data_IF_497402643671
#
_entry.id   IF_497402643671
#
_cell.length_a   1.000
_cell.length_b   1.000
_cell.length_c   1.000
_cell.angle_alpha   90.00
_cell.angle_beta   90.00
_cell.angle_gamma   90.00
#
_symmetry.space_group_name_H-M   'P 1'
#
loop_
_entity.id
_entity.type
_entity.pdbx_description
1 polymer ?
#
# COMPACT_ATOMS: atom_id res chain seq x y z
N UNK A 1 11.21 1.55 -7.33
CA UNK A 1 12.11 0.95 -6.83
C UNK A 1 12.74 1.47 -5.26
N UNK A 2 12.52 0.60 -4.01
CA UNK A 2 11.56 1.20 -2.94
C UNK A 2 13.38 1.99 -2.16
N UNK A 3 13.27 2.80 -1.68
CA UNK A 3 14.27 3.44 -1.16
C UNK A 3 14.29 4.19 0.56
N UNK A 4 13.44 2.95 0.68
CA UNK A 4 13.47 2.82 2.20
C UNK A 4 14.29 2.73 2.68
N UNK A 5 15.13 3.35 4.16
CA UNK A 5 15.62 2.86 5.24
C UNK A 5 14.92 1.53 5.89
N UNK A 6 16.09 0.20 5.55
CA UNK A 6 15.92 -0.91 6.44
C UNK A 6 15.69 -0.51 8.17
N UNK A 7 14.41 0.11 8.54
CA UNK A 7 14.83 0.33 10.15
C UNK A 7 13.30 -0.60 10.66
N UNK A 8 13.55 -0.96 11.74
CA UNK A 8 12.45 -2.14 12.68
C UNK A 8 11.44 -1.63 12.19
N UNK A 9 10.60 -2.24 11.71
CA UNK A 9 8.98 -1.98 11.55
C UNK A 9 8.36 -1.63 12.83
N UNK A 10 7.14 -0.65 12.77
CA UNK A 10 6.36 -0.23 13.98
C UNK A 10 7.28 0.68 14.93
N UNK A 11 8.69 0.97 14.46
CA UNK A 11 9.62 1.60 15.19
C UNK A 11 9.16 3.40 14.77
N UNK A 12 9.11 4.27 15.81
CA UNK A 12 9.07 5.73 15.75
C UNK A 12 10.00 5.99 14.56
N UNK A 13 11.13 6.06 14.54
CA UNK A 13 11.81 5.92 13.43
C UNK A 13 11.18 5.28 11.70
N UNK A 14 10.66 4.40 12.28
CA UNK A 14 9.76 3.58 10.62
C UNK A 14 9.16 5.03 9.89
N UNK A 15 8.17 5.53 11.35
CA UNK A 15 6.63 6.37 11.01
C UNK A 15 7.48 7.64 10.91
N UNK A 16 8.51 8.49 11.22
CA UNK A 16 9.50 9.13 11.00
C UNK A 16 9.77 9.23 9.46
N UNK A 17 9.79 8.03 8.81
CA UNK A 17 10.20 8.26 7.14
C UNK A 17 9.04 8.23 6.39
N UNK A 18 7.43 8.01 7.04
CA UNK A 18 6.11 8.32 6.09
C UNK A 18 6.03 9.54 5.80
N UNK A 19 5.11 9.56 4.94
CA UNK A 19 4.65 10.90 4.23
C UNK A 19 3.00 10.75 4.63
N UNK A 20 3.12 12.57 5.45
CA UNK A 20 1.49 12.26 6.14
C UNK A 20 0.73 12.93 4.85
N UNK A 21 -0.69 12.09 4.40
CA UNK A 21 -1.57 12.86 3.57
C UNK A 21 -2.70 12.85 3.76
N UNK A 22 -3.70 13.34 3.68
CA UNK A 22 -5.17 13.94 3.72
C UNK A 22 -5.71 12.52 3.42
N UNK A 23 -6.41 11.74 3.59
CA UNK A 23 -7.58 10.37 3.06
C UNK A 23 -8.57 10.98 3.92
N UNK A 24 -9.77 10.85 3.31
CA UNK A 24 -11.41 10.91 3.70
C UNK A 24 -11.35 11.84 5.37
N UNK A 25 -11.27 13.25 5.32
CA UNK A 25 -10.86 13.74 6.83
C UNK A 25 -9.96 13.67 7.53
N UNK A 26 -8.73 12.37 7.40
CA UNK A 26 -8.18 12.48 8.57
C UNK A 26 -6.80 12.21 7.54
N UNK A 27 -5.65 12.58 8.53
CA UNK A 27 -4.25 12.04 8.23
C UNK A 27 -3.78 11.16 8.29
N UNK A 28 -3.36 10.30 7.50
CA UNK A 28 -2.72 8.84 7.01
C UNK A 28 -1.28 9.21 6.80
N UNK A 29 -0.25 7.99 7.02
CA UNK A 29 1.11 7.73 6.80
C UNK A 29 1.35 6.69 5.94
N UNK A 30 1.98 7.14 4.92
CA UNK A 30 1.92 6.49 3.77
C UNK A 30 3.62 6.03 3.53
N UNK A 31 4.37 5.43 3.24
CA UNK A 31 5.59 4.76 2.53
C UNK A 31 5.83 5.38 1.32
N UNK A 32 7.01 6.49 1.05
CA UNK A 32 6.74 7.44 0.16
C UNK A 32 7.29 7.00 -1.22
N UNK A 33 7.80 5.63 -0.91
CA UNK A 33 8.06 5.07 -2.22
C UNK A 33 6.72 4.23 -3.11
N UNK A 34 5.51 4.68 -2.41
CA UNK A 34 4.66 4.05 -3.01
C UNK A 34 3.24 4.58 -3.11
N UNK A 35 3.61 6.14 -2.83
CA UNK A 35 3.06 7.02 -2.28
C UNK A 35 2.00 7.42 -3.76
N UNK A 36 2.31 7.75 -4.65
CA UNK A 36 2.04 7.86 -6.37
C UNK A 36 1.24 6.68 -6.63
N UNK A 37 1.31 5.71 -6.16
CA UNK A 37 0.62 4.42 -6.21
C UNK A 37 -1.15 4.25 -5.38
N UNK A 38 -0.57 4.58 -4.25
CA UNK A 38 -1.47 4.95 -3.35
C UNK A 38 -2.30 6.01 -3.91
N UNK A 39 -1.98 7.35 -3.84
CA UNK A 39 -2.90 8.47 -4.80
C UNK A 39 -3.36 8.10 -6.16
N UNK A 40 -2.92 7.45 -7.09
CA UNK A 40 -3.28 7.10 -8.34
C UNK A 40 -4.23 5.81 -8.06
N UNK A 41 -4.61 5.15 -7.18
CA UNK A 41 -5.59 4.37 -6.87
C UNK A 41 -6.72 4.84 -5.99
N UNK A 42 -6.35 6.51 -4.79
CA UNK A 42 -7.38 6.97 -4.28
C UNK A 42 -8.56 8.23 -5.59
N UNK A 43 -7.37 8.37 -6.26
CA UNK A 43 -7.95 9.23 -7.62
C UNK A 43 -9.04 8.37 -8.47
N UNK A 44 -8.98 7.02 -8.41
CA UNK A 44 -10.26 5.90 -9.18
C UNK A 44 -10.77 5.77 -8.14
N UNK A 45 -10.95 6.30 -6.96
CA UNK A 45 -12.14 5.86 -6.02
C UNK A 45 -11.89 4.64 -5.38
N UNK A 46 -10.63 4.22 -5.49
CA UNK A 46 -10.37 2.56 -3.89
C UNK A 46 -10.44 3.18 -2.95
N UNK A 47 -10.46 2.69 -1.95
CA UNK A 47 -10.31 2.69 -0.41
C UNK A 47 -9.64 1.63 -0.08
N UNK A 48 -8.36 2.17 0.07
CA UNK A 48 -7.38 1.41 0.89
C UNK A 48 -7.39 1.55 2.50
N UNK A 49 -7.17 0.48 2.89
CA UNK A 49 -7.07 0.48 4.74
C UNK A 49 -5.81 -0.04 5.08
N UNK A 50 -4.90 -0.38 4.18
CA UNK A 50 -3.19 0.13 4.71
C UNK A 50 -2.31 -0.57 3.41
N UNK A 51 -1.40 -0.24 3.55
CA UNK A 51 -0.04 -0.48 2.50
C UNK A 51 1.36 -0.54 3.25
N UNK A 52 2.05 -1.17 2.49
CA UNK A 52 3.52 -0.96 2.80
C UNK A 52 4.21 -1.62 1.44
N UNK A 53 5.28 -0.76 1.95
CA UNK A 53 6.33 -1.06 0.11
C UNK A 53 7.16 -2.27 0.41
N UNK A 54 7.16 -3.09 1.72
CA UNK A 54 8.38 -4.50 1.40
C UNK A 54 9.23 -4.01 2.31
N UNK A 55 10.17 -2.72 2.20
CA UNK A 55 11.18 -2.57 2.63
C UNK A 55 12.25 -3.22 2.51
N UNK A 56 11.97 -3.68 0.79
CA UNK A 56 13.00 -4.50 0.06
C UNK A 56 13.50 -5.80 1.10
N UNK A 57 12.51 -6.09 2.05
CA UNK A 57 12.35 -7.58 2.61
C UNK A 57 11.38 -8.52 2.39
N UNK A 58 10.35 -7.90 2.10
CA UNK A 58 8.99 -9.02 1.61
C UNK A 58 8.41 -7.61 -0.02
N UNK A 59 7.55 -9.04 -1.03
CA UNK A 59 6.47 -8.21 -1.65
C UNK A 59 5.73 -6.84 -0.94
N UNK A 60 5.72 -6.22 -1.55
CA UNK A 60 4.78 -4.71 -1.13
C UNK A 60 3.21 -5.12 -1.44
N UNK A 61 2.73 -5.03 -0.40
CA UNK A 61 1.27 -4.88 -0.57
C UNK A 61 0.35 -3.59 -0.33
N UNK A 62 -1.16 -4.13 -0.69
CA UNK A 62 -2.27 -3.19 -0.40
C UNK A 62 -3.39 -3.53 0.15
N UNK A 63 -3.73 -3.30 1.09
CA UNK A 63 -5.37 -3.89 1.75
C UNK A 63 -6.16 -2.62 1.50
N UNK A 64 -7.25 -3.46 0.98
CA UNK A 64 -8.42 -2.47 0.32
C UNK A 64 -9.88 -2.99 1.04
N UNK A 65 -10.97 -1.58 0.86
CA UNK A 65 -12.27 -2.21 1.35
C UNK A 65 -12.58 -3.70 0.48
N UNK A 66 -13.24 -4.23 0.68
CA UNK A 66 -13.85 -5.44 0.23
C UNK A 66 -14.63 -5.05 -0.48
N UNK A 67 -15.63 -4.09 -0.47
CA UNK A 67 -16.43 -3.55 -1.75
C UNK A 67 -15.39 -3.04 -3.38
N UNK A 68 -13.87 -3.24 -2.90
CA UNK A 68 -13.03 -2.26 -4.10
C UNK A 68 -11.96 -3.70 -4.45
N UNK A 69 -12.32 -4.98 -4.53
CA UNK A 69 -11.84 -6.28 -4.64
C UNK A 69 -12.02 -6.81 -6.59
N UNK A 70 -13.25 -6.39 -6.38
CA UNK A 70 -13.32 -6.37 -8.17
C UNK A 70 -12.65 -5.59 -8.85
N UNK A 71 -12.57 -4.22 -8.09
CA UNK A 71 -11.94 -2.96 -9.34
C UNK A 71 -10.48 -3.30 -9.03
N UNK A 72 -10.32 -3.37 -8.23
CA UNK A 72 -8.62 -4.09 -8.29
C UNK A 72 -8.44 -4.80 -9.20
N UNK A 73 -8.77 -6.09 -9.06
CA UNK A 73 -8.78 -6.92 -10.28
C UNK A 73 -9.01 -6.51 -11.73
N UNK A 74 -9.83 -5.58 -11.88
CA UNK A 74 -10.07 -4.77 -12.76
C UNK A 74 -9.08 -4.50 -13.94
N UNK A 75 -8.16 -3.52 -12.52
CA UNK A 75 -7.13 -2.36 -12.57
C UNK A 75 -5.82 -3.24 -13.29
N UNK A 76 -6.00 -4.72 -13.15
CA UNK A 76 -5.22 -5.48 -13.19
C UNK A 76 -4.00 -5.52 -12.04
N UNK A 77 -4.53 -5.60 -10.78
CA UNK A 77 -4.06 -5.52 -9.47
C UNK A 77 -4.16 -7.38 -9.14
N UNK A 78 -2.71 -8.34 -9.20
CA UNK A 78 -3.06 -9.63 -8.04
C UNK A 78 -2.56 -9.74 -6.86
N UNK A 79 -3.27 -10.63 -6.40
CA UNK A 79 -3.49 -11.13 -5.14
C UNK A 79 -2.27 -11.30 -4.31
N UNK A 80 -2.14 -10.75 -3.43
CA UNK A 80 -0.97 -11.40 -2.50
C UNK A 80 -0.91 -12.71 -2.29
N UNK A 81 0.12 -13.48 -2.37
CA UNK A 81 0.59 -14.86 -1.62
C UNK A 81 1.30 -14.83 -0.41
N UNK A 82 1.36 -13.43 0.21
CA UNK A 82 1.26 -13.46 1.54
C UNK A 82 0.63 -13.62 2.56
N UNK A 83 -0.74 -13.29 2.33
CA UNK A 83 -1.85 -13.83 3.34
C UNK A 83 -2.80 -14.27 2.54
N UNK A 84 -2.81 -15.88 3.37
CA UNK A 84 -3.63 -17.26 3.13
C UNK A 84 -4.98 -16.51 3.33
N UNK A 85 -6.48 -16.85 2.53
CA UNK A 85 -7.99 -15.93 2.65
C UNK A 85 -8.21 -14.82 2.78
N UNK A 86 -7.22 -13.94 2.44
CA UNK A 86 -7.27 -12.41 2.24
C UNK A 86 -7.82 -12.30 1.09
N UNK A 87 -8.87 -12.10 0.01
CA UNK A 87 -9.38 -11.31 -1.05
C UNK A 87 -9.19 -10.30 -1.29
N UNK A 88 -8.80 -9.12 0.00
CA UNK A 88 -8.42 -8.01 -0.05
C UNK A 88 -7.13 -7.61 -0.02
N UNK A 89 -6.23 -8.09 -0.34
CA UNK A 89 -4.91 -8.07 -0.10
C UNK A 89 -4.49 -8.47 -1.41
N UNK A 90 -3.93 -7.09 -1.85
CA UNK A 90 -3.19 -7.10 -3.32
C UNK A 90 -1.57 -6.49 -3.47
N UNK A 91 -0.89 -6.80 -4.15
CA UNK A 91 0.66 -6.91 -4.59
C UNK A 91 0.66 -5.58 -4.94
N UNK A 92 1.65 -4.60 -4.85
CA UNK A 92 2.08 -3.48 -5.24
C UNK A 92 2.26 -3.89 -6.92
N UNK A 93 2.19 -2.89 -8.15
CA UNK A 93 2.37 -2.86 -9.04
C UNK A 93 3.87 -2.33 -9.06
N UNK A 94 4.96 -3.42 -8.76
CA UNK A 94 6.27 -2.97 -9.56
C UNK A 94 6.42 -2.35 -10.51
N UNK A 95 7.26 -1.44 -10.31
CA UNK A 95 7.80 -0.34 -11.32
C UNK A 95 8.81 -1.76 -12.12
N UNK A 96 8.20 -2.05 -13.35
CA UNK A 96 9.41 -2.85 -14.16
C UNK A 96 10.29 -1.97 -14.77
#
# INVERSE_FOLDING_TARGET
MCNCKNIRGASKEAFDQMVQLPYQGKTVSIDPCIVDEIKSLWAVGIHTLGSCCGHNNHEGTICVHERDVFEMIELGYELSTLYENRPDMFKLKSDE
#
